data_IF_556171845099
#
_entry.id   IF_556171845099
#
_cell.length_a   1.000
_cell.length_b   1.000
_cell.length_c   1.000
_cell.angle_alpha   90.00
_cell.angle_beta   90.00
_cell.angle_gamma   90.00
#
_symmetry.space_group_name_H-M   'P 1'
#
loop_
_entity.id
_entity.type
_entity.pdbx_description
1 polymer ?
#
# COMPACT_ATOMS: atom_id res chain seq x y z
N UNK A 1 -6.66 -61.40 2.75
CA UNK A 1 -7.12 -60.25 3.72
C UNK A 1 -5.74 -59.31 3.38
N UNK A 2 -5.40 -58.23 2.91
CA UNK A 2 -4.41 -57.61 3.14
C UNK A 2 -4.53 -56.52 4.26
N UNK A 3 -3.37 -56.27 5.44
CA UNK A 3 -3.34 -55.67 6.54
C UNK A 3 -3.19 -54.28 6.20
N UNK A 4 -4.86 -53.58 6.14
CA UNK A 4 -4.99 -52.09 6.08
C UNK A 4 -4.52 -51.05 7.07
N UNK A 5 -3.91 -51.88 8.34
CA UNK A 5 -3.46 -50.91 9.76
C UNK A 5 -2.28 -50.39 9.25
N UNK A 6 -0.86 -51.12 8.27
CA UNK A 6 0.05 -50.65 8.01
C UNK A 6 0.09 -49.24 7.40
N UNK A 7 -0.76 -49.42 6.05
CA UNK A 7 -0.97 -48.33 4.87
C UNK A 7 -1.79 -46.92 5.43
N UNK A 8 -2.29 -47.16 6.29
CA UNK A 8 -3.02 -45.69 7.33
C UNK A 8 -1.95 -45.11 7.96
N UNK A 9 -0.89 -46.00 9.05
CA UNK A 9 -0.12 -45.47 9.13
C UNK A 9 1.58 -44.96 8.56
N UNK A 10 1.48 -45.28 7.38
CA UNK A 10 2.48 -45.19 6.25
C UNK A 10 1.97 -43.59 5.57
N UNK A 11 0.60 -43.20 5.53
CA UNK A 11 -0.44 -42.49 4.99
C UNK A 11 -0.53 -41.16 5.78
N UNK A 12 -0.36 -41.85 7.65
CA UNK A 12 -0.39 -39.96 8.37
C UNK A 12 0.85 -39.81 8.41
N UNK A 13 2.10 -41.04 8.23
CA UNK A 13 3.73 -40.24 8.64
C UNK A 13 3.61 -38.90 7.15
N UNK A 14 3.46 -39.75 6.07
CA UNK A 14 3.20 -38.75 4.50
C UNK A 14 2.91 -37.50 4.99
N UNK A 15 1.72 -37.43 5.33
CA UNK A 15 1.07 -36.15 5.89
C UNK A 15 1.54 -35.27 6.92
N UNK A 16 2.29 -36.16 7.86
CA UNK A 16 2.79 -35.21 9.09
C UNK A 16 3.55 -34.59 8.24
N UNK A 17 5.00 -35.02 7.30
CA UNK A 17 6.18 -34.43 7.12
C UNK A 17 5.31 -32.97 5.79
N UNK A 18 4.93 -33.43 5.38
CA UNK A 18 3.39 -32.90 4.30
C UNK A 18 3.33 -31.34 5.21
N UNK A 19 2.62 -31.62 6.52
CA UNK A 19 2.03 -30.43 7.59
C UNK A 19 3.43 -29.77 8.35
N UNK A 20 4.40 -30.50 7.93
CA UNK A 20 5.52 -29.75 9.07
C UNK A 20 6.12 -29.27 8.07
N UNK A 21 6.41 -29.93 6.85
CA UNK A 21 6.93 -28.70 5.97
C UNK A 21 6.12 -27.77 5.37
N UNK A 22 5.22 -27.44 5.43
CA UNK A 22 3.80 -26.10 5.17
C UNK A 22 4.05 -25.86 6.45
N UNK A 23 4.17 -26.18 7.56
CA UNK A 23 3.95 -24.91 8.98
C UNK A 23 5.55 -24.19 8.68
N UNK A 24 6.64 -24.76 8.63
CA UNK A 24 7.79 -24.51 8.49
C UNK A 24 8.42 -23.49 7.43
N UNK A 25 7.61 -23.84 6.21
CA UNK A 25 7.20 -23.27 4.63
C UNK A 25 6.94 -22.01 5.16
N UNK A 26 5.49 -21.91 5.34
CA UNK A 26 4.74 -20.68 5.93
C UNK A 26 5.20 -19.47 7.13
N UNK A 27 5.67 -20.39 7.92
CA UNK A 27 6.31 -19.64 8.74
C UNK A 27 7.77 -18.75 8.47
N UNK A 28 8.10 -19.56 7.71
CA UNK A 28 9.73 -19.03 6.78
C UNK A 28 9.22 -17.66 5.40
N UNK A 29 8.21 -17.57 5.10
CA UNK A 29 7.42 -16.85 3.86
C UNK A 29 7.20 -15.66 5.04
N UNK A 30 6.67 -15.52 6.01
CA UNK A 30 6.02 -14.93 6.66
C UNK A 30 7.26 -13.88 7.84
N UNK A 31 8.38 -14.75 7.91
CA UNK A 31 9.65 -13.84 8.66
C UNK A 31 10.57 -13.26 7.81
N UNK A 32 10.65 -14.02 6.22
CA UNK A 32 11.50 -13.39 5.04
C UNK A 32 10.80 -12.06 5.11
N UNK A 33 9.07 -12.11 4.64
CA UNK A 33 8.38 -10.71 4.52
C UNK A 33 8.33 -9.77 5.87
N UNK A 34 8.75 -9.95 6.54
CA UNK A 34 8.52 -9.15 8.14
C UNK A 34 10.07 -8.32 7.90
N UNK A 35 11.04 -8.92 7.35
CA UNK A 35 12.46 -8.36 7.72
C UNK A 35 12.69 -7.75 6.34
N UNK A 36 12.24 -8.03 4.96
CA UNK A 36 12.25 -7.75 3.32
C UNK A 36 11.52 -6.39 3.21
N UNK A 37 10.12 -6.39 4.24
CA UNK A 37 9.57 -5.03 4.04
C UNK A 37 10.41 -3.90 5.06
N UNK A 38 11.03 -4.49 5.91
CA UNK A 38 12.00 -3.23 6.50
C UNK A 38 13.36 -2.49 5.58
N UNK A 39 13.51 -2.83 4.58
CA UNK A 39 14.14 -2.18 3.57
C UNK A 39 14.01 -1.58 2.11
N UNK A 40 12.89 -1.93 2.32
CA UNK A 40 12.05 -1.24 0.63
C UNK A 40 10.75 -0.37 1.23
N UNK A 41 10.78 0.36 2.13
CA UNK A 41 10.60 1.98 2.13
C UNK A 41 10.87 2.46 1.58
N UNK A 42 10.75 2.16 -0.28
CA UNK A 42 11.18 3.12 -0.85
C UNK A 42 10.32 4.67 -0.24
N UNK A 43 11.21 5.34 -0.19
CA UNK A 43 10.54 6.88 0.06
C UNK A 43 9.17 7.07 -0.27
N UNK A 44 8.27 7.10 0.54
CA UNK A 44 7.01 7.20 0.04
C UNK A 44 6.51 8.82 -0.71
N UNK A 45 6.46 8.33 -1.75
CA UNK A 45 6.63 9.89 -3.35
C UNK A 45 5.38 11.26 -2.17
N UNK A 46 4.83 10.85 -1.67
CA UNK A 46 4.40 11.99 -0.38
C UNK A 46 4.83 12.24 0.70
N UNK A 47 5.86 12.39 1.39
CA UNK A 47 6.50 13.21 1.68
C UNK A 47 6.54 14.45 0.77
N UNK A 48 5.34 15.25 0.83
CA UNK A 48 5.56 16.43 0.68
C UNK A 48 6.94 17.11 1.27
N UNK A 49 7.71 17.05 0.21
CA UNK A 49 9.31 18.32 0.84
C UNK A 49 8.88 19.58 1.17
N UNK A 50 9.06 19.94 2.38
CA UNK A 50 8.69 21.07 3.29
C UNK A 50 9.00 22.01 2.39
N UNK A 51 8.12 22.96 1.57
CA UNK A 51 8.45 23.90 0.82
C UNK A 51 9.87 24.95 1.45
N UNK A 52 9.73 25.03 2.69
CA UNK A 52 11.32 25.65 3.07
C UNK A 52 12.25 25.23 2.94
N UNK A 53 12.47 23.66 2.69
CA UNK A 53 13.59 22.54 2.49
C UNK A 53 13.89 22.50 1.65
N UNK A 54 12.86 22.90 -0.02
CA UNK A 54 13.35 22.73 -1.34
C UNK A 54 14.01 24.20 -1.85
N UNK A 55 13.50 25.81 -0.80
CA UNK A 55 13.91 27.12 -1.07
C UNK A 55 15.60 27.10 -0.51
N UNK A 56 15.67 26.25 0.72
CA UNK A 56 16.35 26.50 1.27
C UNK A 56 17.96 25.89 0.38
N UNK A 57 17.68 24.42 0.00
CA UNK A 57 18.43 24.11 -1.31
C UNK A 57 18.59 24.50 -2.19
N UNK A 58 17.74 25.20 -3.28
CA UNK A 58 17.80 25.74 -4.10
C UNK A 58 18.69 27.49 -3.88
N UNK A 59 18.72 27.98 -3.14
CA UNK A 59 19.41 29.10 -2.26
C UNK A 59 20.69 28.83 -1.87
N UNK A 60 20.98 27.49 -1.38
CA UNK A 60 22.36 27.22 -1.13
C UNK A 60 23.23 26.23 -2.51
N UNK A 61 22.48 26.00 -3.58
CA UNK A 61 22.55 25.59 -5.12
C UNK A 61 22.94 26.26 -5.44
N UNK A 62 21.94 27.50 -5.85
CA UNK A 62 21.78 28.13 -7.07
C UNK A 62 22.43 30.07 -6.48
N UNK A 63 23.05 29.88 -5.22
CA UNK A 63 23.26 31.08 -4.66
C UNK A 63 22.15 32.11 -5.08
N UNK A 64 21.01 32.00 -4.66
CA UNK A 64 19.99 32.72 -4.62
C UNK A 64 20.06 34.47 -4.12
N UNK A 65 19.75 34.83 -4.54
CA UNK A 65 19.52 36.72 -3.94
C UNK A 65 17.75 36.44 -2.98
N UNK A 66 17.76 36.91 -1.73
CA UNK A 66 17.38 37.18 -1.08
C UNK A 66 15.72 37.35 -2.05
N UNK A 67 15.42 38.03 -2.95
CA UNK A 67 14.67 39.14 -4.10
C UNK A 67 14.09 37.43 -4.70
N UNK A 68 15.45 36.65 -5.32
CA UNK A 68 14.63 35.79 -6.24
C UNK A 68 14.18 34.57 -5.16
N UNK A 69 14.94 34.42 -3.90
CA UNK A 69 14.43 33.14 -3.28
C UNK A 69 13.15 33.62 -2.52
N UNK A 70 12.09 35.13 -2.75
CA UNK A 70 11.19 35.22 -2.69
C UNK A 70 10.26 35.29 -3.74
N UNK A 71 10.91 35.37 -4.99
CA UNK A 71 9.93 34.94 -6.25
C UNK A 71 9.66 33.32 -6.29
N UNK A 72 10.70 32.57 -5.88
CA UNK A 72 10.63 31.24 -5.78
C UNK A 72 9.94 30.76 -5.19
N UNK A 73 9.92 31.15 -3.72
CA UNK A 73 9.10 31.06 -2.96
C UNK A 73 7.19 31.11 -2.95
N UNK A 74 6.94 32.40 -3.81
CA UNK A 74 5.85 32.39 -4.34
C UNK A 74 5.43 31.40 -5.40
N UNK A 75 6.24 31.25 -6.34
CA UNK A 75 5.74 30.56 -7.42
C UNK A 75 5.89 28.96 -6.98
N UNK A 76 6.26 28.78 -5.99
CA UNK A 76 6.64 26.92 -5.59
C UNK A 76 4.96 27.31 -4.89
N UNK A 77 4.26 27.98 -4.05
CA UNK A 77 3.30 28.27 -3.58
C UNK A 77 2.32 28.29 -4.43
N UNK A 78 2.25 28.60 -5.15
CA UNK A 78 1.39 29.06 -6.50
C UNK A 78 0.88 27.53 -6.98
N UNK A 79 2.29 27.00 -7.74
CA UNK A 79 1.78 25.52 -7.91
C UNK A 79 1.41 24.29 -7.18
N UNK A 80 1.84 24.30 -6.06
CA UNK A 80 0.98 23.66 -4.74
C UNK A 80 -0.27 24.23 -5.10
N UNK A 81 -0.59 25.42 -4.88
CA UNK A 81 -2.16 25.59 -5.07
C UNK A 81 -2.90 24.63 -6.05
N UNK A 82 -1.88 25.03 -7.31
CA UNK A 82 -2.55 24.39 -8.54
C UNK A 82 -2.64 22.45 -8.65
N UNK A 83 -1.98 21.98 -8.11
CA UNK A 83 -1.84 20.85 -7.65
C UNK A 83 -2.90 20.15 -6.72
N UNK A 84 -3.52 20.98 -6.01
CA UNK A 84 -3.80 20.99 -4.58
C UNK A 84 -5.33 20.78 -5.43
N UNK A 85 -6.00 22.28 -6.46
CA UNK A 85 -7.04 22.20 -7.02
C UNK A 85 -7.24 20.66 -8.09
N UNK A 86 -6.15 20.34 -9.35
CA UNK A 86 -6.39 19.52 -9.73
C UNK A 86 -6.46 18.34 -9.28
N UNK A 87 -6.15 17.92 -8.15
CA UNK A 87 -5.79 16.41 -7.01
C UNK A 87 -7.27 16.65 -6.69
N UNK A 88 -7.95 17.68 -6.35
CA UNK A 88 -9.42 18.08 -5.76
C UNK A 88 -10.57 17.77 -7.14
N UNK A 89 -10.57 18.18 -7.93
CA UNK A 89 -11.07 17.96 -9.47
C UNK A 89 -10.61 16.48 -9.68
N UNK A 90 -9.70 15.98 -9.87
CA UNK A 90 -10.09 14.54 -10.23
C UNK A 90 -10.46 13.40 -9.16
N UNK A 91 -10.35 13.81 -7.93
CA UNK A 91 -10.91 12.52 -6.77
C UNK A 91 -11.85 12.17 -7.25
N UNK A 92 -13.02 12.62 -7.59
CA UNK A 92 -13.91 11.80 -8.05
C UNK A 92 -14.03 10.76 -9.28
N UNK A 93 -13.18 11.34 -9.61
CA UNK A 93 -12.68 10.12 -11.00
C UNK A 93 -11.91 8.86 -10.44
N UNK A 94 -11.19 9.11 -10.14
CA UNK A 94 -10.30 8.12 -9.21
C UNK A 94 -11.21 7.51 -8.42
N UNK A 95 -11.92 7.97 -8.05
CA UNK A 95 -13.14 6.92 -7.06
C UNK A 95 -13.96 6.08 -7.69
N UNK A 96 -14.60 6.87 -9.22
CA UNK A 96 -14.94 6.21 -10.24
C UNK A 96 -14.25 4.90 -10.42
N UNK A 97 -13.81 4.75 -10.86
CA UNK A 97 -12.46 3.97 -11.22
C UNK A 97 -12.72 2.68 -10.87
N UNK A 98 -12.13 3.41 -8.99
CA UNK A 98 -12.02 2.06 -7.96
C UNK A 98 -13.00 1.29 -7.80
N UNK A 99 -14.42 1.79 -7.73
CA UNK A 99 -15.57 1.24 -7.07
C UNK A 99 -16.19 0.23 -8.91
N UNK A 100 -15.75 1.02 -9.92
CA UNK A 100 -15.84 -0.11 -10.80
C UNK A 100 -15.24 -1.04 -10.70
N UNK A 101 -13.93 -1.09 -10.89
CA UNK A 101 -12.96 -1.95 -10.46
C UNK A 101 -13.65 -3.30 -9.51
N UNK A 102 -13.62 -2.69 -8.73
CA UNK A 102 -14.45 -3.26 -6.93
C UNK A 102 -15.73 -4.06 -7.35
N UNK A 103 -16.50 -3.53 -8.37
CA UNK A 103 -17.95 -4.27 -8.78
C UNK A 103 -17.42 -5.34 -10.07
N UNK A 104 -16.86 -5.10 -10.75
CA UNK A 104 -16.17 -6.10 -11.76
C UNK A 104 -15.46 -7.35 -10.67
N UNK A 105 -14.35 -6.82 -9.93
CA UNK A 105 -13.72 -8.25 -9.20
C UNK A 105 -14.85 -8.89 -8.45
N UNK A 106 -15.78 -8.19 -7.40
CA UNK A 106 -16.73 -8.69 -6.99
C UNK A 106 -17.37 -9.71 -7.89
N UNK A 107 -18.02 -9.40 -9.49
CA UNK A 107 -18.88 -10.08 -10.08
C UNK A 107 -17.98 -11.63 -10.67
N UNK A 108 -16.65 -11.44 -10.04
CA UNK A 108 -15.97 -12.97 -10.33
C UNK A 108 -16.03 -14.03 -9.10
N UNK A 109 -16.72 -13.47 -8.16
CA UNK A 109 -16.12 -13.89 -6.66
C UNK A 109 -17.76 -14.82 -6.33
N UNK A 110 -17.24 -16.16 -5.54
CA UNK A 110 -18.24 -16.65 -5.12
C UNK A 110 -18.80 -16.45 -3.70
N UNK A 111 -19.73 -16.92 -3.18
CA UNK A 111 -20.74 -15.60 -2.25
C UNK A 111 -19.57 -15.56 -0.95
N UNK A 112 -19.15 -16.72 -0.37
CA UNK A 112 -17.96 -17.23 0.72
C UNK A 112 -16.83 -15.79 0.44
N UNK A 113 -15.86 -15.41 -0.87
CA UNK A 113 -15.49 -14.66 -1.10
C UNK A 113 -15.55 -13.27 -1.23
N UNK A 114 -16.96 -12.74 -1.65
CA UNK A 114 -17.30 -11.92 -1.64
C UNK A 114 -17.35 -10.54 -0.50
N UNK A 115 -18.04 -12.18 0.88
CA UNK A 115 -18.05 -11.10 2.18
C UNK A 115 -16.54 -10.61 2.57
N UNK A 116 -15.49 -11.77 2.14
CA UNK A 116 -14.01 -11.47 2.83
C UNK A 116 -13.57 -10.10 1.81
N UNK A 117 -13.74 -9.84 0.57
CA UNK A 117 -13.61 -8.94 -0.51
C UNK A 117 -14.27 -7.74 0.34
N UNK A 118 -15.30 -7.66 0.59
CA UNK A 118 -16.16 -6.37 1.09
C UNK A 118 -15.51 -6.06 2.37
N UNK A 119 -14.60 -7.14 3.35
CA UNK A 119 -14.13 -6.81 4.31
C UNK A 119 -12.83 -6.09 4.22
N UNK A 120 -12.16 -6.84 3.38
CA UNK A 120 -11.13 -6.20 2.76
C UNK A 120 -11.10 -4.67 2.13
N UNK A 121 -11.84 -4.55 1.07
CA UNK A 121 -12.78 -2.98 0.64
C UNK A 121 -12.38 -2.13 1.86
N UNK A 122 -13.40 -2.26 2.72
CA UNK A 122 -13.87 -1.62 3.96
C UNK A 122 -12.97 -1.24 4.71
N UNK A 123 -12.07 -2.44 5.35
CA UNK A 123 -11.09 -2.39 6.31
C UNK A 123 -9.52 -1.40 5.47
N UNK A 124 -9.52 -1.37 4.05
CA UNK A 124 -8.88 -0.27 2.92
C UNK A 124 -8.72 1.00 3.36
N UNK A 125 -10.44 1.32 3.10
CA UNK A 125 -11.05 2.56 3.14
C UNK A 125 -11.17 3.40 4.38
N UNK A 126 -10.97 2.78 5.16
CA UNK A 126 -11.17 3.01 6.90
C UNK A 126 -9.51 3.80 6.88
N UNK A 127 -8.52 2.72 6.36
CA UNK A 127 -7.02 3.41 6.67
C UNK A 127 -6.70 4.74 5.39
N UNK A 128 -7.32 4.73 4.44
CA UNK A 128 -7.32 5.76 2.95
C UNK A 128 -7.83 6.90 4.08
N UNK A 129 -9.30 6.95 4.55
CA UNK A 129 -9.96 8.10 5.01
C UNK A 129 -9.16 8.39 6.17
N UNK A 130 -8.65 8.06 7.01
CA UNK A 130 -7.98 8.10 8.47
C UNK A 130 -6.90 8.63 8.13
N UNK A 131 -5.77 8.31 7.15
CA UNK A 131 -4.84 8.99 6.21
C UNK A 131 -5.47 10.73 5.80
N UNK A 132 -6.38 10.69 4.74
CA UNK A 132 -6.53 11.95 4.22
C UNK A 132 -7.33 12.98 5.41
N UNK A 133 -8.58 12.54 6.17
CA UNK A 133 -8.81 13.45 7.52
C UNK A 133 -7.83 13.78 8.39
N UNK A 134 -6.40 13.20 8.36
CA UNK A 134 -5.29 14.21 9.16
C UNK A 134 -4.85 15.29 8.44
N UNK A 135 -5.44 15.18 7.55
CA UNK A 135 -4.48 16.27 6.38
C UNK A 135 -5.18 16.88 6.15
N UNK A 136 -6.57 17.31 6.45
CA UNK A 136 -7.57 18.57 6.17
C UNK A 136 -8.07 19.63 7.55
#
# INVERSE_FOLDING_TARGET
MADNSKRWQATLMVISVFVLGFVAGGLSVNYYHSRAEGKIAAPSPHQHANPEQVIQKLTKELNLTAEQSQVIRQILAETRQEYSKLRQEARPRFHAIREQSRSRIRATLNPDQQAKFDEWVRRRDELYDREHRWKE
#
